data_IF_735985623386
#
_entry.id   IF_735985623386
#
_cell.length_a   1.000
_cell.length_b   1.000
_cell.length_c   1.000
_cell.angle_alpha   90.00
_cell.angle_beta   90.00
_cell.angle_gamma   90.00
#
_symmetry.space_group_name_H-M   'P 1'
#
loop_
_entity.id
_entity.type
_entity.pdbx_description
1 polymer ?
#
# COMPACT_ATOMS: atom_id res chain seq x y z
N UNK A 1 -26.13 4.34 -15.21
CA UNK A 1 -25.78 3.36 -15.41
C UNK A 1 -24.38 3.22 -14.08
N UNK A 2 -24.54 2.10 -12.91
CA UNK A 2 -23.87 1.78 -11.74
C UNK A 2 -23.43 0.70 -11.84
N UNK A 3 -21.78 1.29 -11.95
CA UNK A 3 -20.68 0.20 -12.12
C UNK A 3 -20.59 -0.46 -10.52
N UNK A 4 -21.16 -1.45 -9.94
CA UNK A 4 -20.39 -1.64 -8.99
C UNK A 4 -19.47 -2.52 -9.11
N UNK A 5 -18.14 -1.96 -8.65
CA UNK A 5 -17.01 -2.88 -8.53
C UNK A 5 -16.67 -3.82 -7.63
N UNK A 6 -16.03 -4.82 -7.80
CA UNK A 6 -15.63 -5.49 -6.43
C UNK A 6 -13.97 -5.51 -5.90
N UNK A 7 -13.58 -5.20 -4.75
CA UNK A 7 -12.11 -5.70 -4.79
C UNK A 7 -12.17 -7.26 -4.36
N UNK A 8 -11.72 -8.13 -5.05
CA UNK A 8 -11.18 -9.11 -4.35
C UNK A 8 -9.75 -9.62 -3.34
N UNK A 9 -10.14 -9.86 -2.75
CA UNK A 9 -8.95 -10.39 -1.47
C UNK A 9 -7.84 -10.88 -2.94
N UNK A 10 -6.35 -10.75 -2.48
CA UNK A 10 -5.55 -11.59 -3.78
C UNK A 10 -5.76 -12.64 -2.83
N UNK A 11 -5.86 -14.25 -3.59
CA UNK A 11 -6.00 -15.08 -2.88
C UNK A 11 -4.84 -15.86 -2.80
N UNK A 12 -3.65 -16.28 -1.25
CA UNK A 12 -2.68 -16.40 -1.69
C UNK A 12 -2.53 -18.31 -1.94
N UNK A 13 -1.36 -18.54 -3.06
CA UNK A 13 -1.39 -19.70 -3.25
C UNK A 13 -1.79 -20.46 -4.50
N UNK A 14 -2.63 -19.90 -4.90
CA UNK A 14 -2.62 -20.44 -6.07
C UNK A 14 -2.59 -19.84 -7.87
N UNK A 15 -1.76 -20.63 -9.11
CA UNK A 15 -1.04 -20.24 -9.80
C UNK A 15 -2.37 -19.39 -11.00
N UNK A 16 -2.42 -18.13 -11.06
CA UNK A 16 -2.81 -17.03 -11.33
C UNK A 16 -3.50 -17.38 -12.57
N UNK A 17 -3.99 -18.23 -13.52
CA UNK A 17 -3.57 -18.01 -15.11
C UNK A 17 -5.41 -17.35 -15.53
N UNK A 18 -7.00 -17.20 -14.58
CA UNK A 18 -7.79 -17.13 -14.40
C UNK A 18 -8.04 -16.07 -13.03
N UNK A 19 -7.57 -15.38 -13.16
CA UNK A 19 -8.28 -14.39 -11.83
C UNK A 19 -9.20 -13.25 -12.66
N UNK A 20 -10.52 -13.37 -13.22
CA UNK A 20 -11.49 -11.93 -13.28
C UNK A 20 -11.23 -11.35 -12.29
N UNK A 21 -10.54 -9.88 -12.50
CA UNK A 21 -10.06 -8.86 -11.41
C UNK A 21 -11.33 -7.80 -11.51
N UNK A 22 -12.63 -8.08 -10.90
CA UNK A 22 -13.47 -6.96 -10.84
C UNK A 22 -13.06 -5.60 -9.95
N UNK A 23 -12.98 -4.47 -10.66
CA UNK A 23 -12.96 -3.24 -9.41
C UNK A 23 -14.20 -3.25 -9.69
N UNK A 24 -14.27 -2.92 -7.69
CA UNK A 24 -15.75 -2.38 -7.34
C UNK A 24 -15.26 -0.99 -7.05
N UNK A 25 -15.94 0.00 -7.71
CA UNK A 25 -16.02 1.54 -7.03
C UNK A 25 -16.81 1.03 -5.77
N UNK A 26 -16.12 1.70 -4.49
CA UNK A 26 -16.97 2.25 -3.10
C UNK A 26 -18.36 2.56 -3.82
N UNK A 27 -19.32 2.35 -3.07
CA UNK A 27 -20.46 3.21 -3.08
C UNK A 27 -20.30 5.20 -2.78
N UNK A 28 -20.94 5.96 -3.47
CA UNK A 28 -20.69 7.28 -2.81
C UNK A 28 -21.22 7.45 -1.34
N UNK A 29 -20.82 6.46 -0.89
CA UNK A 29 -21.99 7.43 0.60
C UNK A 29 -20.34 6.80 1.36
N UNK A 30 -19.32 7.26 1.35
CA UNK A 30 -18.61 7.83 2.44
C UNK A 30 -18.45 9.24 3.16
N UNK A 31 -18.82 9.14 4.22
CA UNK A 31 -19.13 10.56 4.62
C UNK A 31 -17.96 11.42 5.28
N UNK A 32 -17.35 12.42 4.05
CA UNK A 32 -16.50 13.05 4.43
C UNK A 32 -17.02 14.01 5.38
N UNK A 33 -18.41 14.68 5.65
CA UNK A 33 -18.76 15.34 7.07
C UNK A 33 -17.73 16.85 5.95
N UNK A 34 -17.12 17.37 6.94
CA UNK A 34 -16.66 19.05 6.44
C UNK A 34 -15.20 18.99 6.33
N UNK A 35 -14.87 17.76 5.62
CA UNK A 35 -13.56 17.46 5.55
C UNK A 35 -13.05 18.61 4.46
N UNK A 36 -11.98 19.36 4.51
CA UNK A 36 -11.46 20.30 3.95
C UNK A 36 -9.91 20.13 3.76
N UNK A 37 -9.15 20.17 2.25
CA UNK A 37 -7.96 19.99 1.85
C UNK A 37 -6.60 21.22 2.83
N UNK A 38 -6.02 20.61 3.68
CA UNK A 38 -5.29 21.28 4.43
C UNK A 38 -4.56 22.85 3.74
N UNK A 39 -4.03 22.63 2.30
CA UNK A 39 -3.21 23.99 1.37
C UNK A 39 -2.25 24.01 2.40
N UNK A 40 -1.35 23.68 2.50
CA UNK A 40 -0.34 23.93 3.19
C UNK A 40 0.63 24.52 2.54
N UNK A 41 1.57 25.88 2.59
CA UNK A 41 2.64 26.35 1.40
C UNK A 41 3.61 25.28 1.24
N UNK A 42 4.45 25.23 0.20
CA UNK A 42 5.75 24.60 0.80
C UNK A 42 6.75 25.01 1.62
N UNK A 43 6.62 26.44 2.13
CA UNK A 43 7.54 26.52 2.87
C UNK A 43 7.16 26.45 4.91
N UNK A 44 5.79 25.74 4.85
CA UNK A 44 5.55 25.22 6.00
C UNK A 44 5.59 23.66 5.83
N UNK A 45 5.52 22.83 4.73
CA UNK A 45 5.91 21.56 4.52
C UNK A 45 7.00 20.45 5.05
N UNK A 46 6.81 19.91 5.93
CA UNK A 46 7.67 19.12 6.56
C UNK A 46 7.04 17.35 6.24
N UNK A 47 7.78 16.99 5.12
CA UNK A 47 7.25 15.81 4.37
C UNK A 47 8.07 14.31 5.00
N UNK A 48 7.16 13.47 5.56
CA UNK A 48 7.49 12.20 5.93
C UNK A 48 7.14 11.21 4.70
N UNK A 49 8.44 10.42 4.00
CA UNK A 49 7.81 9.57 3.35
C UNK A 49 7.57 8.05 4.05
N UNK A 50 7.03 7.52 3.24
CA UNK A 50 6.28 6.28 4.69
C UNK A 50 5.93 5.17 3.41
N UNK A 51 6.41 3.87 3.94
CA UNK A 51 5.88 2.32 3.37
C UNK A 51 4.40 1.97 4.54
N UNK A 52 3.18 1.86 3.91
CA UNK A 52 2.25 1.70 5.05
C UNK A 52 2.87 0.52 5.78
N UNK A 53 2.90 -0.66 5.19
CA UNK A 53 3.35 -1.77 6.13
C UNK A 53 4.45 -1.95 6.84
N UNK A 54 6.07 -0.81 6.07
CA UNK A 54 6.83 -0.42 7.01
C UNK A 54 7.00 0.16 8.37
N UNK A 55 6.01 1.18 8.11
CA UNK A 55 5.62 2.40 9.61
C UNK A 55 5.40 1.72 10.66
N UNK A 56 4.39 0.57 10.60
CA UNK A 56 4.08 0.32 11.92
C UNK A 56 3.81 -1.61 12.25
N UNK A 57 4.51 -2.35 11.59
CA UNK A 57 4.71 -3.58 10.96
C UNK A 57 5.31 -4.21 12.77
N UNK A 58 6.82 -3.61 12.91
CA UNK A 58 7.29 -3.50 14.07
C UNK A 58 6.83 -4.00 15.58
N UNK A 59 6.81 -4.42 16.37
CA UNK A 59 6.53 -4.18 17.55
C UNK A 59 6.98 -2.76 18.84
N UNK A 60 7.52 -2.42 17.94
CA UNK A 60 7.98 -0.75 18.98
C UNK A 60 6.99 -0.19 18.51
N UNK A 61 6.22 -0.05 17.44
CA UNK A 61 5.14 0.28 17.19
C UNK A 61 4.17 0.96 18.10
N UNK A 62 4.09 -0.10 18.99
CA UNK A 62 2.73 -0.34 19.94
C UNK A 62 1.20 -0.15 19.48
N UNK A 63 1.40 -0.31 18.11
CA UNK A 63 -0.35 -0.09 17.48
C UNK A 63 -0.35 -1.47 17.39
N UNK A 64 -2.09 -1.56 17.65
CA UNK A 64 -2.97 -3.09 17.12
C UNK A 64 -2.76 -3.36 15.51
N UNK A 65 -3.05 -2.58 14.86
CA UNK A 65 -3.38 -2.80 13.72
C UNK A 65 -2.22 -2.67 12.69
N UNK A 66 -1.14 -3.26 13.00
CA UNK A 66 0.14 -3.38 12.61
C UNK A 66 0.09 -3.10 11.20
N UNK A 67 1.14 -2.39 10.08
CA UNK A 67 1.45 -2.97 8.70
C UNK A 67 -0.12 -2.58 8.02
N UNK A 68 -0.95 -1.12 8.11
CA UNK A 68 -2.31 -1.31 8.05
C UNK A 68 -2.48 0.21 8.05
N UNK A 69 -3.77 0.66 7.22
CA UNK A 69 -4.15 2.07 7.23
C UNK A 69 -4.45 2.34 8.64
N UNK A 70 -5.19 1.74 9.14
CA UNK A 70 -5.70 1.79 10.31
C UNK A 70 -4.21 2.08 11.22
N UNK A 71 -3.29 1.33 11.39
CA UNK A 71 -1.96 1.14 12.46
C UNK A 71 -1.49 2.81 11.72
N UNK A 72 -1.25 3.29 10.53
CA UNK A 72 -1.49 4.52 10.45
C UNK A 72 -1.56 5.28 11.47
N UNK A 73 -2.92 5.22 11.44
CA UNK A 73 -3.75 6.45 12.06
C UNK A 73 -3.84 6.78 13.27
N UNK A 74 -3.63 4.95 13.69
CA UNK A 74 -3.10 4.92 15.49
C UNK A 74 -1.63 5.66 15.72
N UNK A 75 -1.24 6.30 15.10
CA UNK A 75 0.64 7.28 15.02
C UNK A 75 0.44 9.04 14.63
N UNK A 76 -0.49 9.08 13.98
CA UNK A 76 -0.83 10.53 13.50
C UNK A 76 -0.61 11.85 14.52
N UNK A 77 -1.35 11.37 15.97
CA UNK A 77 -0.46 12.06 17.05
C UNK A 77 0.94 12.01 17.37
N UNK A 78 1.68 11.56 17.06
CA UNK A 78 2.76 11.06 17.10
C UNK A 78 3.83 11.82 15.89
N UNK A 79 3.05 11.30 14.77
CA UNK A 79 3.71 12.68 13.48
C UNK A 79 3.39 14.31 13.35
N UNK A 80 1.92 14.54 14.00
CA UNK A 80 1.90 15.77 14.56
C UNK A 80 3.05 16.02 15.73
N UNK A 81 2.99 15.66 16.76
CA UNK A 81 3.97 15.93 17.69
C UNK A 81 5.21 15.44 17.41
N UNK A 82 5.87 15.43 16.22
CA UNK A 82 7.13 15.70 15.84
C UNK A 82 7.26 16.49 14.36
N UNK A 83 6.19 17.24 14.32
CA UNK A 83 5.90 18.38 13.57
C UNK A 83 6.25 17.55 12.07
N UNK A 84 5.49 16.40 11.58
CA UNK A 84 5.41 16.24 10.33
C UNK A 84 3.92 16.99 9.86
N UNK A 85 3.77 17.79 8.72
CA UNK A 85 3.13 18.27 8.02
C UNK A 85 2.34 18.08 6.94
N UNK A 86 2.87 16.67 6.32
CA UNK A 86 3.28 16.31 4.92
C UNK A 86 3.29 14.79 4.92
N UNK A 87 2.38 13.84 4.77
CA UNK A 87 2.79 12.10 4.62
C UNK A 87 2.91 12.36 3.26
N UNK A 88 3.84 11.35 2.54
CA UNK A 88 3.81 10.83 1.28
C UNK A 88 4.30 9.17 1.52
N UNK A 89 2.55 8.80 0.64
CA UNK A 89 2.60 7.56 1.11
C UNK A 89 3.21 6.50 -0.10
N UNK A 90 3.95 5.65 0.03
CA UNK A 90 4.78 4.97 -0.92
C UNK A 90 3.37 3.80 -1.40
N UNK A 91 3.71 3.12 -2.92
CA UNK A 91 2.37 2.47 -3.92
C UNK A 91 1.33 2.16 -2.56
N UNK A 92 0.23 2.84 -2.80
CA UNK A 92 -0.66 2.11 -1.68
C UNK A 92 -1.67 1.69 -2.50
N UNK A 93 -1.88 1.71 -4.22
CA UNK A 93 -2.71 1.33 -5.14
C UNK A 93 -2.78 -0.60 -4.92
N UNK A 94 -3.81 -1.36 -5.34
CA UNK A 94 -3.64 -2.46 -5.75
C UNK A 94 -2.35 -2.77 -6.47
N UNK A 95 -1.59 -3.97 -6.16
CA UNK A 95 -0.56 -4.28 -7.37
C UNK A 95 0.11 -5.78 -6.58
N UNK A 96 0.25 -6.53 -7.48
CA UNK A 96 0.95 -7.77 -7.15
C UNK A 96 2.09 -7.82 -6.78
N UNK A 97 1.94 -8.34 -4.98
CA UNK A 97 2.97 -8.72 -4.21
C UNK A 97 3.76 -10.18 -4.89
N UNK A 98 3.10 -10.77 -5.58
CA UNK A 98 4.09 -11.87 -5.71
C UNK A 98 4.14 -12.26 -7.47
N UNK A 99 5.53 -11.70 -7.60
CA UNK A 99 5.78 -12.12 -8.90
C UNK A 99 5.52 -13.08 -9.83
N UNK A 100 4.81 -13.48 -10.45
CA UNK A 100 5.13 -14.63 -11.53
C UNK A 100 6.70 -15.05 -11.72
N UNK A 101 6.89 -16.39 -11.09
CA UNK A 101 7.96 -16.68 -11.31
C UNK A 101 9.13 -16.09 -11.67
N UNK A 102 10.08 -15.79 -10.74
CA UNK A 102 11.65 -14.99 -10.47
C UNK A 102 11.85 -16.11 -11.90
N UNK A 103 12.70 -15.65 -12.71
CA UNK A 103 13.40 -16.44 -13.61
C UNK A 103 14.93 -16.71 -12.74
N UNK A 104 14.62 -18.24 -12.38
CA UNK A 104 15.44 -18.56 -11.57
C UNK A 104 17.51 -18.50 -12.08
N UNK A 105 17.52 -17.48 -13.05
CA UNK A 105 18.80 -17.23 -13.16
C UNK A 105 19.38 -16.28 -12.40
N UNK A 106 18.57 -15.25 -12.09
CA UNK A 106 18.89 -14.03 -11.02
C UNK A 106 19.04 -14.19 -9.48
N UNK A 107 17.94 -15.38 -9.33
CA UNK A 107 18.15 -16.14 -7.61
C UNK A 107 19.19 -16.85 -7.63
N UNK A 108 19.94 -17.69 -8.41
CA UNK A 108 20.92 -18.57 -8.39
C UNK A 108 21.89 -17.63 -8.37
N UNK A 109 21.91 -16.64 -8.25
CA UNK A 109 23.57 -15.94 -7.83
C UNK A 109 23.41 -14.97 -6.45
N UNK A 110 22.00 -15.34 -6.19
CA UNK A 110 21.74 -14.43 -4.23
C UNK A 110 22.19 -15.78 -3.75
N UNK A 111 21.69 -17.12 -3.69
CA UNK A 111 21.84 -18.53 -3.34
C UNK A 111 22.88 -19.05 -3.06
N UNK A 112 23.53 -19.13 -4.09
CA UNK A 112 25.11 -19.58 -4.30
C UNK A 112 26.03 -19.00 -3.07
N UNK A 113 25.80 -18.63 -2.18
CA UNK A 113 26.16 -18.32 -1.05
C UNK A 113 26.13 -18.81 0.17
N UNK A 114 25.00 -19.24 0.18
CA UNK A 114 24.09 -19.54 0.82
C UNK A 114 24.57 -21.36 1.40
N UNK A 115 24.59 -22.10 0.55
CA UNK A 115 24.77 -23.58 0.84
C UNK A 115 25.98 -24.74 0.14
N UNK A 116 26.76 -25.15 0.61
CA UNK A 116 27.70 -26.21 0.06
C UNK A 116 27.15 -27.36 -0.35
N UNK A 117 25.65 -27.52 -0.03
CA UNK A 117 25.18 -28.45 -0.61
C UNK A 117 24.20 -28.37 -1.87
N UNK A 118 24.06 -28.99 -3.07
CA UNK A 118 23.62 -28.85 -4.32
C UNK A 118 22.27 -29.16 -4.13
N UNK A 119 21.33 -28.96 -3.21
CA UNK A 119 19.98 -29.31 -3.06
C UNK A 119 19.51 -28.44 -3.88
N UNK A 120 18.68 -28.52 -4.82
CA UNK A 120 17.63 -27.27 -5.77
C UNK A 120 16.83 -27.12 -3.89
N UNK A 121 16.71 -25.53 -3.21
CA UNK A 121 15.92 -24.86 -2.59
C UNK A 121 14.74 -24.57 -2.75
N UNK A 122 13.68 -24.85 -2.27
CA UNK A 122 11.63 -24.47 -3.20
C UNK A 122 12.35 -23.08 -3.00
N UNK A 123 11.92 -22.98 -4.21
CA UNK A 123 11.74 -21.37 -4.70
C UNK A 123 11.62 -20.36 -3.94
N UNK A 124 12.17 -19.80 -3.03
CA UNK A 124 11.86 -18.83 -2.44
C UNK A 124 11.23 -17.52 -3.38
N UNK A 125 10.15 -17.07 -3.41
CA UNK A 125 9.49 -15.98 -3.57
C UNK A 125 9.50 -15.00 -3.14
N UNK A 126 10.29 -13.98 -4.24
CA UNK A 126 10.85 -12.31 -3.59
C UNK A 126 9.07 -11.73 -3.77
N UNK A 127 8.54 -11.45 -2.55
CA UNK A 127 7.54 -10.25 -2.36
C UNK A 127 8.17 -9.20 -3.02
N UNK A 128 7.73 -8.45 -3.77
CA UNK A 128 7.51 -6.93 -4.41
C UNK A 128 6.67 -6.23 -3.00
N UNK A 129 7.92 -6.31 -2.13
CA UNK A 129 7.46 -5.09 -0.93
C UNK A 129 7.12 -3.85 -1.32
N UNK A 130 8.01 -3.06 -2.39
CA UNK A 130 7.92 -1.58 -2.29
C UNK A 130 6.56 -1.69 -3.42
N UNK A 131 6.10 -2.40 -4.25
CA UNK A 131 5.00 -1.43 -5.25
C UNK A 131 5.12 -0.65 -6.20
N UNK A 132 6.55 -0.83 -6.37
CA UNK A 132 6.71 0.38 -7.79
C UNK A 132 6.77 -1.02 -8.79
N UNK A 133 5.24 -0.92 -9.06
CA UNK A 133 4.98 -2.15 -10.87
C UNK A 133 3.52 -1.91 -10.76
N UNK A 134 3.25 -2.02 -12.35
CA UNK A 134 2.12 -1.95 -12.84
C UNK A 134 0.52 -2.48 -11.73
N UNK A 135 -0.27 -1.76 -11.43
CA UNK A 135 -1.43 -2.26 -10.68
C UNK A 135 -2.66 -1.83 -11.06
N UNK A 136 -3.81 -1.89 -10.15
CA UNK A 136 -4.88 -0.78 -10.48
C UNK A 136 -5.01 0.12 -9.32
N UNK A 137 -4.76 1.44 -9.93
CA UNK A 137 -3.90 2.52 -9.55
C UNK A 137 -5.39 3.41 -9.11
N UNK A 138 -6.87 2.88 -8.98
CA UNK A 138 -7.52 3.08 -8.41
C UNK A 138 -8.17 2.84 -7.48
N UNK A 139 -7.60 1.57 -6.99
CA UNK A 139 -7.85 0.21 -6.04
C UNK A 139 -7.08 0.68 -4.60
N UNK A 140 -7.03 0.84 -3.66
CA UNK A 140 -6.19 1.06 -2.42
C UNK A 140 -5.95 -0.43 -2.56
N UNK A 141 -4.78 -0.85 -2.20
CA UNK A 141 -4.27 -2.43 -1.52
C UNK A 141 -5.27 -2.93 -0.11
N UNK A 142 -5.55 -4.10 -1.02
CA UNK A 142 -6.35 -4.50 -0.13
C UNK A 142 -5.80 -5.25 0.90
N UNK A 143 -4.39 -5.81 0.88
CA UNK A 143 -3.39 -6.00 2.20
C UNK A 143 -2.89 -5.10 3.13
N UNK A 144 -3.40 -3.57 2.83
CA UNK A 144 -3.06 -2.52 3.42
C UNK A 144 -4.15 -2.26 4.38
N UNK A 145 -4.81 -3.20 4.11
CA UNK A 145 -6.59 -2.91 4.87
C UNK A 145 -6.42 -3.82 6.34
N UNK A 146 -6.77 -3.18 7.72
CA UNK A 146 -7.22 -3.88 8.88
C UNK A 146 -8.13 -4.50 8.59
N UNK A 147 -9.21 -4.13 8.20
CA UNK A 147 -10.42 -5.23 8.13
C UNK A 147 -10.89 -5.12 6.62
N UNK A 148 -11.98 -5.53 5.87
CA UNK A 148 -12.07 -5.90 4.50
C UNK A 148 -12.23 -4.88 3.86
N UNK A 149 -12.84 -3.84 3.78
CA UNK A 149 -13.07 -2.93 2.74
C UNK A 149 -11.82 -1.51 3.04
N UNK A 150 -10.59 -2.37 2.34
CA UNK A 150 -9.58 -0.92 2.13
C UNK A 150 -9.86 0.10 1.36
N UNK A 151 -11.06 0.06 0.79
CA UNK A 151 -11.62 1.95 0.57
C UNK A 151 -11.85 2.42 0.99
N UNK A 152 -12.76 2.23 1.97
CA UNK A 152 -13.04 2.78 3.47
C UNK A 152 -12.05 3.04 4.54
N UNK A 153 -11.23 1.95 4.64
CA UNK A 153 -10.11 2.04 5.47
C UNK A 153 -9.40 3.72 5.03
N UNK A 154 -8.87 3.53 3.94
CA UNK A 154 -8.13 4.54 3.24
C UNK A 154 -8.61 5.33 2.84
N UNK A 155 -9.78 6.00 2.99
CA UNK A 155 -10.37 7.13 3.26
C UNK A 155 -10.96 7.69 4.15
N UNK A 156 -10.95 6.86 5.63
CA UNK A 156 -10.62 7.47 6.70
C UNK A 156 -9.17 7.89 7.54
N UNK A 157 -8.38 7.18 7.24
CA UNK A 157 -7.29 7.54 7.05
C UNK A 157 -6.80 9.23 6.21
N UNK A 158 -7.11 9.28 5.58
CA UNK A 158 -6.85 10.56 4.53
C UNK A 158 -7.60 11.86 5.58
N UNK A 159 -9.21 11.46 6.07
CA UNK A 159 -9.84 11.94 6.67
C UNK A 159 -9.03 12.60 8.34
N UNK A 160 -8.85 11.70 8.60
CA UNK A 160 -8.12 11.68 9.79
C UNK A 160 -6.89 12.86 9.70
N UNK A 161 -5.82 12.55 8.91
CA UNK A 161 -4.86 13.03 8.18
C UNK A 161 -5.41 15.01 8.24
N UNK A 162 -6.18 15.03 7.06
CA UNK A 162 -6.54 16.41 7.30
C UNK A 162 -7.92 17.14 8.63
N UNK A 163 -8.00 16.43 9.50
CA UNK A 163 -8.71 16.45 10.75
C UNK A 163 -7.35 17.09 11.49
N UNK A 164 -5.98 16.69 11.15
CA UNK A 164 -4.55 17.40 11.91
C UNK A 164 -4.10 18.26 10.91
N UNK A 165 -4.36 18.84 10.05
CA UNK A 165 -4.06 19.84 8.95
C UNK A 165 -2.67 19.29 8.45
N UNK A 166 -2.43 18.33 8.44
CA UNK A 166 -1.45 17.23 7.46
C UNK A 166 -1.81 16.59 6.23
N UNK A 167 -1.42 17.32 5.01
CA UNK A 167 -1.67 16.76 3.92
C UNK A 167 -1.00 15.26 3.43
N UNK A 168 -1.51 14.46 2.34
CA UNK A 168 -1.28 13.01 1.98
C UNK A 168 -0.97 13.12 0.41
N UNK A 169 0.18 12.95 -0.07
CA UNK A 169 0.70 12.74 -1.12
C UNK A 169 0.77 11.12 -1.51
N UNK A 170 0.32 10.58 -2.88
CA UNK A 170 0.47 9.02 -2.75
C UNK A 170 1.42 9.03 -3.92
N UNK A 171 2.62 8.17 -4.16
CA UNK A 171 3.09 7.74 -5.15
C UNK A 171 2.70 7.07 -5.61
N UNK A 172 2.76 6.84 -7.19
CA UNK A 172 2.47 6.25 -8.03
C UNK A 172 3.54 5.63 -9.00
N UNK A 173 3.93 4.44 -9.70
CA UNK A 173 4.45 3.95 -10.94
C UNK A 173 3.95 3.90 -12.05
N UNK A 174 4.49 4.53 -13.15
CA UNK A 174 4.25 3.97 -14.21
C UNK A 174 4.93 3.28 -15.58
N UNK A 175 4.77 2.40 -15.58
CA UNK A 175 5.87 1.97 -16.76
C UNK A 175 6.17 2.50 -18.19
N UNK A 176 6.89 2.74 -18.64
CA UNK A 176 7.80 3.23 -19.73
C UNK A 176 6.84 3.10 -20.78
N UNK A 177 5.71 3.94 -21.68
CA UNK A 177 4.77 3.23 -22.86
C UNK A 177 3.93 3.52 -22.37
N UNK A 178 3.66 3.74 -21.78
CA UNK A 178 1.78 3.55 -21.15
C UNK A 178 2.00 5.23 -21.70
N UNK A 179 1.13 5.07 -22.92
CA UNK A 179 0.30 6.46 -23.69
C UNK A 179 -0.53 6.71 -22.55
N UNK A 180 -0.58 7.93 -22.19
CA UNK A 180 -1.35 9.01 -21.35
C UNK A 180 -2.62 9.25 -21.88
#
# INVERSE_FOLDING_TARGET
LHARGFLSKPVYGKTRKNVNRIAVFPGEDFDWEQDEHPMLSYCESVCYCMHVRGFTMHASSKVTHRGTFAGIAEKLDYLQEIGITTVELQPVYEFDETPEEVNTKTSADIVATAGENGGELPGYRVLNYWGYREGFYYAPKAAYAAEEDAALEFRQLVKEFHKRRMEVILQFYFPKGMDV
#
